data_IF_690658833349
#
_entry.id   IF_690658833349
#
_cell.length_a   1.000
_cell.length_b   1.000
_cell.length_c   1.000
_cell.angle_alpha   90.00
_cell.angle_beta   90.00
_cell.angle_gamma   90.00
#
_symmetry.space_group_name_H-M   'P 1'
#
loop_
_entity.id
_entity.type
_entity.pdbx_description
1 polymer ?
#
# COMPACT_ATOMS: atom_id res chain seq x y z
N UNK A 1 -3.12 -3.49 11.11
CA UNK A 1 -1.97 -4.43 10.96
C UNK A 1 -1.04 -4.02 10.24
N UNK A 2 -1.29 -2.44 8.88
CA UNK A 2 0.35 -2.70 8.51
C UNK A 2 0.89 -1.44 9.09
N UNK A 3 0.22 -0.90 9.95
CA UNK A 3 0.68 0.28 10.85
C UNK A 3 0.75 -0.66 12.62
N UNK A 4 1.19 -1.87 11.86
CA UNK A 4 1.34 -2.39 13.86
C UNK A 4 2.71 -2.06 14.41
N UNK A 5 2.83 -2.39 15.58
CA UNK A 5 3.93 -2.69 16.55
C UNK A 5 4.81 -3.95 15.91
N UNK A 6 3.96 -5.11 15.83
CA UNK A 6 5.15 -6.40 15.35
C UNK A 6 5.27 -6.35 13.75
N UNK A 7 6.41 -6.20 13.64
CA UNK A 7 6.85 -6.59 11.86
C UNK A 7 6.18 -7.67 11.46
N UNK A 8 6.24 -9.20 11.69
CA UNK A 8 5.51 -9.95 10.76
C UNK A 8 3.93 -9.30 10.88
N UNK A 9 3.43 -8.62 11.56
CA UNK A 9 1.89 -8.39 11.09
C UNK A 9 2.14 -7.13 9.96
N UNK A 10 3.37 -6.15 9.99
CA UNK A 10 3.24 -5.02 9.45
C UNK A 10 3.50 -5.77 7.95
N UNK A 11 4.81 -6.89 7.57
CA UNK A 11 5.33 -7.69 6.64
C UNK A 11 3.15 -8.21 5.93
N UNK A 12 2.61 -9.24 6.66
CA UNK A 12 1.28 -9.25 6.37
C UNK A 12 0.15 -8.54 5.86
N UNK A 13 0.13 -7.31 7.05
CA UNK A 13 -0.95 -6.30 6.24
C UNK A 13 -0.35 -5.29 4.93
N UNK A 14 0.76 -5.20 4.56
CA UNK A 14 1.14 -4.63 3.37
C UNK A 14 1.35 -5.80 2.23
N UNK A 15 1.10 -6.92 2.26
CA UNK A 15 1.40 -8.04 1.38
C UNK A 15 -0.35 -7.99 0.71
N UNK A 16 -1.05 -7.57 2.48
CA UNK A 16 -2.37 -7.76 1.71
C UNK A 16 -2.89 -6.64 0.94
N UNK A 17 -2.56 -5.35 1.22
CA UNK A 17 -2.48 -4.16 0.41
C UNK A 17 -2.00 -4.86 -0.79
N UNK A 18 -1.10 -4.62 -0.88
CA UNK A 18 -0.11 -4.97 -2.61
C UNK A 18 -1.23 -5.76 -3.32
N UNK A 19 -1.43 -6.59 -2.98
CA UNK A 19 -2.45 -7.70 -3.65
C UNK A 19 -3.69 -7.02 -3.92
N UNK A 20 -4.39 -5.95 -3.25
CA UNK A 20 -5.74 -5.31 -3.53
C UNK A 20 -5.09 -4.18 -4.57
N UNK A 21 -4.52 -3.59 -4.38
CA UNK A 21 -3.61 -2.33 -5.18
C UNK A 21 -2.53 -2.43 -6.63
N UNK A 22 -2.82 -3.64 -6.56
CA UNK A 22 -1.97 -4.11 -7.82
C UNK A 22 -2.82 -5.24 -8.65
N UNK A 23 -3.75 -5.72 -7.86
CA UNK A 23 -4.78 -6.36 -9.23
C UNK A 23 -4.81 -5.63 -10.33
N UNK A 24 -5.21 -6.45 -11.65
CA UNK A 24 -5.88 -5.50 -12.80
C UNK A 24 -7.37 -5.54 -12.66
N UNK A 25 -7.81 -4.44 -13.84
CA UNK A 25 -9.23 -4.56 -13.58
C UNK A 25 -9.75 -3.85 -12.59
N UNK A 26 -11.25 -3.56 -12.78
CA UNK A 26 -12.14 -3.01 -11.60
C UNK A 26 -11.71 -2.87 -10.44
N UNK A 27 -11.59 -4.32 -9.61
CA UNK A 27 -11.29 -4.37 -8.70
C UNK A 27 -10.15 -3.81 -8.30
N UNK A 28 -8.71 -3.63 -9.00
CA UNK A 28 -7.58 -2.94 -8.62
C UNK A 28 -7.73 -1.73 -8.54
N UNK A 29 -9.02 -0.72 -9.68
CA UNK A 29 -9.21 0.44 -9.25
C UNK A 29 -9.85 1.14 -8.55
N UNK A 30 -10.78 0.29 -7.89
CA UNK A 30 -12.11 0.22 -6.75
C UNK A 30 -10.89 0.05 -6.09
N UNK A 31 -10.16 -0.16 -5.45
CA UNK A 31 -9.03 -0.82 -4.34
C UNK A 31 -8.16 0.33 -4.06
N UNK A 32 -8.03 1.13 -5.26
CA UNK A 32 -6.95 2.08 -5.33
C UNK A 32 -7.72 3.26 -4.64
N UNK A 33 -8.70 3.65 -5.70
CA UNK A 33 -9.69 4.61 -5.43
C UNK A 33 -9.96 4.46 -3.80
N UNK A 34 -10.73 3.95 -2.88
CA UNK A 34 -10.90 3.22 -1.84
C UNK A 34 -9.83 3.48 -0.94
N UNK A 35 -8.68 3.21 -1.35
CA UNK A 35 -7.40 3.47 -0.40
C UNK A 35 -6.80 5.18 -0.35
N UNK A 36 -7.25 5.60 -1.15
CA UNK A 36 -6.66 6.59 -1.45
C UNK A 36 -7.70 7.82 -0.44
N UNK A 37 -8.84 7.17 -0.85
CA UNK A 37 -9.98 8.07 0.05
C UNK A 37 -9.99 8.14 1.50
N UNK A 38 -9.41 7.06 1.78
CA UNK A 38 -9.61 6.21 3.13
C UNK A 38 -8.12 6.49 4.20
N UNK A 39 -7.13 7.16 3.39
CA UNK A 39 -5.66 7.58 4.01
C UNK A 39 -4.65 6.43 4.08
N UNK A 40 -4.95 5.79 3.09
CA UNK A 40 -4.06 4.39 2.77
C UNK A 40 -2.63 4.73 2.72
N UNK A 41 -2.30 5.94 1.87
CA UNK A 41 -1.37 6.21 1.51
C UNK A 41 -0.19 7.11 2.71
N UNK A 42 -1.54 7.69 3.53
CA UNK A 42 -0.81 8.18 4.71
C UNK A 42 -0.24 6.60 5.69
N UNK A 43 -0.96 5.74 6.02
CA UNK A 43 -0.63 4.83 6.55
C UNK A 43 0.46 3.91 6.34
N UNK A 44 0.45 3.87 4.52
CA UNK A 44 1.65 3.07 3.84
C UNK A 44 3.31 4.42 4.13
N UNK A 45 3.09 5.47 4.53
CA UNK A 45 4.15 6.00 4.50
C UNK A 45 4.84 5.52 6.39
N UNK A 46 3.72 5.59 7.05
CA UNK A 46 4.20 5.56 8.21
C UNK A 46 4.14 4.09 8.65
N UNK A 47 4.12 3.15 7.79
CA UNK A 47 5.11 1.75 7.98
C UNK A 47 6.17 1.67 7.18
N UNK A 48 6.36 2.53 6.38
CA UNK A 48 8.19 3.02 5.70
C UNK A 48 8.35 3.43 7.12
N UNK A 49 8.77 4.41 7.81
CA UNK A 49 9.11 4.87 8.71
C UNK A 49 9.58 3.97 9.84
N UNK A 50 8.59 3.23 9.92
CA UNK A 50 8.79 2.00 11.45
C UNK A 50 9.45 0.71 10.70
N UNK A 51 9.14 0.41 9.81
CA UNK A 51 9.78 -1.18 9.19
C UNK A 51 11.43 -0.57 9.20
N UNK A 52 12.57 -2.11 8.95
CA UNK A 52 13.52 -1.85 8.91
C UNK A 52 14.19 -2.99 7.56
N UNK A 53 13.23 -4.44 8.15
CA UNK A 53 12.85 -5.27 6.61
C UNK A 53 13.06 -4.44 5.35
N UNK A 54 13.87 -5.46 4.24
CA UNK A 54 14.20 -4.83 3.49
C UNK A 54 13.04 -5.09 2.59
N UNK A 55 12.35 -6.18 2.69
CA UNK A 55 11.16 -6.90 2.32
C UNK A 55 9.91 -6.50 2.35
N UNK A 56 9.44 -5.46 3.56
CA UNK A 56 8.62 -4.74 3.51
C UNK A 56 9.09 -3.83 3.29
N UNK A 57 9.93 -3.38 3.00
CA UNK A 57 10.38 -1.69 2.17
C UNK A 57 10.29 -1.77 1.25
N UNK A 58 10.38 -2.85 0.55
CA UNK A 58 10.03 -2.87 -1.28
C UNK A 58 8.52 -3.50 -1.20
N UNK A 59 7.81 -3.92 -1.08
CA UNK A 59 6.32 -4.14 -1.18
C UNK A 59 5.58 -2.74 -0.66
N UNK A 60 5.89 -2.26 0.84
CA UNK A 60 5.63 -0.92 0.46
C UNK A 60 5.43 0.25 0.35
N UNK A 61 6.99 0.54 -0.37
CA UNK A 61 7.13 1.51 -1.92
C UNK A 61 6.53 0.82 -3.17
N UNK A 62 5.99 -0.54 -3.33
CA UNK A 62 5.67 -1.00 -4.58
C UNK A 62 4.12 -0.58 -4.71
N UNK A 63 3.61 -0.60 -3.42
CA UNK A 63 1.80 -0.66 -3.05
C UNK A 63 1.55 1.07 -3.43
N UNK A 64 2.46 2.00 -2.31
CA UNK A 64 2.62 3.31 -2.52
C UNK A 64 2.49 4.10 -4.24
N UNK A 65 3.54 3.18 -5.09
CA UNK A 65 3.67 3.56 -6.26
C UNK A 65 2.25 3.62 -6.97
N UNK A 66 1.14 2.38 -7.02
CA UNK A 66 0.32 1.79 -7.64
C UNK A 66 -0.88 2.92 -7.16
N UNK A 67 -0.60 3.46 -5.77
CA UNK A 67 -1.88 4.52 -5.28
C UNK A 67 -1.51 6.02 -6.06
N UNK A 68 -0.06 6.34 -5.87
CA UNK A 68 0.18 7.32 -6.38
C UNK A 68 0.07 7.70 -8.12
N UNK A 69 0.39 6.76 -8.85
CA UNK A 69 0.65 6.76 -10.21
C UNK A 69 -0.44 7.04 -11.16
N UNK A 70 -1.37 6.26 -10.04
CA UNK A 70 -3.13 6.54 -10.59
C UNK A 70 -3.81 7.60 -10.67
N UNK A 71 -3.16 8.82 -9.70
CA UNK A 71 -3.54 10.53 -9.64
C UNK A 71 -3.25 11.33 -10.75
N UNK A 72 -2.59 10.46 -11.56
CA UNK A 72 -1.75 11.14 -12.59
C UNK A 72 -1.75 10.68 -13.98
N UNK A 73 -2.83 10.01 -14.13
CA UNK A 73 -3.66 9.66 -15.54
C UNK A 73 -4.38 11.10 -15.82
N UNK A 74 -4.19 11.65 -17.01
CA UNK A 74 -4.69 12.78 -17.41
C UNK A 74 -6.24 12.02 -18.16
N UNK A 75 -7.53 12.50 -17.84
CA UNK A 75 -8.40 12.00 -18.26
C UNK A 75 -8.76 12.53 -19.73
#
# INVERSE_FOLDING_TARGET
MCNDADEGLRHRGVVAVCNMVLADGEAGELARSKFRAEGGVESLKECLKQSRGPEVLQITVKALKALLEEGNKPQ
#
